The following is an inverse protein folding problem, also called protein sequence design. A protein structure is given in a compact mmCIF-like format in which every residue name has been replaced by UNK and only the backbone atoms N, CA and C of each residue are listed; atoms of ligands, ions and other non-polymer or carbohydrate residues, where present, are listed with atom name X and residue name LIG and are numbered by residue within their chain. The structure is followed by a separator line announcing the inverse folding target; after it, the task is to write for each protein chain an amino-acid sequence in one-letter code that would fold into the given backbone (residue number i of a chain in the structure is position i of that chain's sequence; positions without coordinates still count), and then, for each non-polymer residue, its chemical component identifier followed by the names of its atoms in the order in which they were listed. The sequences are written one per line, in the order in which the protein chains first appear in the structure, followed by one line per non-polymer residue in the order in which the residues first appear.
data_IF_241942547002
#
_entry.id   IF_241942547002
#
_cell.length_a   1.000
_cell.length_b   1.000
_cell.length_c   1.000
_cell.angle_alpha   90.00
_cell.angle_beta   90.00
_cell.angle_gamma   90.00
#
_symmetry.space_group_name_H-M   'P 1'
#
loop_
_entity.id
_entity.type
_entity.pdbx_description
1 polymer ?
#
# COMPACT_ATOMS: atom_id res chain seq x y z
N UNK A 1 2.76 17.05 22.62
CA UNK A 1 2.52 16.15 21.83
C UNK A 1 1.63 15.75 20.99
N UNK A 2 0.30 15.41 22.23
CA UNK A 2 -1.03 15.28 21.56
C UNK A 2 -1.84 16.21 20.41
N UNK A 3 -1.20 17.43 21.02
CA UNK A 3 -2.24 18.64 20.32
C UNK A 3 -1.26 18.68 18.65
N UNK A 4 -0.11 18.54 18.62
CA UNK A 4 0.70 18.29 17.27
C UNK A 4 0.47 17.59 16.47
N UNK A 5 0.15 15.87 16.95
CA UNK A 5 -0.74 15.15 16.53
C UNK A 5 -1.68 14.64 15.78
N UNK A 6 -2.79 15.48 16.91
CA UNK A 6 -3.78 16.17 15.64
C UNK A 6 -3.63 16.91 14.27
N UNK A 7 -2.79 18.01 14.24
CA UNK A 7 -2.17 18.66 13.15
C UNK A 7 -1.96 17.83 12.35
N UNK A 8 -1.51 16.82 12.53
CA UNK A 8 -0.71 16.44 11.72
C UNK A 8 -1.57 15.05 11.18
N UNK A 9 -2.36 14.76 11.78
CA UNK A 9 -3.49 13.64 11.15
C UNK A 9 -4.43 14.75 10.40
N UNK A 10 -4.81 16.02 10.57
CA UNK A 10 -5.29 17.19 10.02
C UNK A 10 -4.70 16.97 8.41
N UNK A 11 -3.28 17.15 8.35
CA UNK A 11 -2.52 16.95 7.28
C UNK A 11 -2.26 15.50 6.43
N UNK A 12 -3.29 15.25 7.09
CA UNK A 12 -3.04 13.61 5.98
C UNK A 12 -2.34 12.79 6.46
N UNK A 13 -1.27 12.57 7.87
CA UNK A 13 0.00 12.07 7.84
C UNK A 13 -1.21 10.73 9.09
N UNK A 14 -0.58 9.86 9.56
CA UNK A 14 -0.47 8.89 10.19
C UNK A 14 0.17 8.82 11.76
N UNK A 15 0.63 9.78 12.34
CA UNK A 15 1.12 10.03 13.62
C UNK A 15 1.50 9.17 14.89
N UNK A 16 2.43 9.15 15.18
CA UNK A 16 2.52 7.86 16.01
C UNK A 16 3.64 8.76 17.78
N UNK A 17 3.40 8.07 18.51
CA UNK A 17 3.49 8.07 19.78
C UNK A 17 4.91 7.82 19.71
N UNK A 18 5.96 8.25 20.27
CA UNK A 18 7.71 8.35 20.70
C UNK A 18 7.60 8.38 21.60
N UNK A 19 8.77 7.04 22.59
CA UNK A 19 8.98 7.55 23.56
C UNK A 19 10.14 6.68 24.42
N UNK A 20 11.22 6.80 25.23
CA UNK A 20 12.42 6.06 25.87
C UNK A 20 11.66 4.52 26.37
N UNK A 21 9.91 4.63 26.52
CA UNK A 21 10.04 3.38 26.79
C UNK A 21 10.22 2.39 26.01
N UNK A 22 10.68 0.97 26.04
CA UNK A 22 10.71 -0.37 26.03
C UNK A 22 9.28 -0.60 25.83
N UNK A 23 8.97 -1.60 24.77
CA UNK A 23 7.51 -2.32 24.59
C UNK A 23 8.06 -3.11 23.22
N UNK A 24 6.84 -4.05 22.78
CA UNK A 24 7.24 -5.60 21.66
C UNK A 24 7.48 -4.61 20.78
N UNK A 25 7.00 -2.99 20.68
CA UNK A 25 7.23 -2.98 18.81
C UNK A 25 7.94 -2.13 18.66
N UNK A 26 9.08 -1.53 19.63
CA UNK A 26 9.85 -0.90 19.08
C UNK A 26 11.39 -1.54 20.28
N UNK A 27 11.17 -2.38 20.48
CA UNK A 27 12.76 -3.22 21.69
C UNK A 27 13.43 -3.83 20.79
N UNK A 28 12.76 -4.34 19.21
CA UNK A 28 14.14 -4.92 18.04
C UNK A 28 14.37 -3.66 17.10
N UNK A 29 14.12 -2.63 17.20
CA UNK A 29 14.42 -1.45 16.47
C UNK A 29 16.19 -1.03 16.62
N UNK A 30 16.62 -0.67 15.80
CA UNK A 30 18.37 -0.42 16.08
C UNK A 30 17.91 0.73 16.88
N UNK A 31 17.00 2.07 16.73
CA UNK A 31 16.87 2.49 17.70
C UNK A 31 15.54 2.89 18.17
N UNK A 32 15.47 2.68 19.04
CA UNK A 32 13.96 2.06 19.85
C UNK A 32 13.50 3.42 19.96
N UNK A 33 13.82 4.28 20.72
CA UNK A 33 13.95 6.02 21.12
C UNK A 33 13.51 6.84 20.00
N UNK A 34 13.23 6.41 18.61
CA UNK A 34 13.11 6.63 17.31
C UNK A 34 11.98 6.46 16.76
N UNK A 35 11.73 5.06 17.48
CA UNK A 35 10.82 4.16 16.80
C UNK A 35 8.89 4.21 17.57
N UNK A 36 8.24 3.80 17.26
CA UNK A 36 6.76 4.13 17.73
C UNK A 36 6.96 2.88 19.05
N UNK A 37 6.42 3.46 20.22
CA UNK A 37 6.17 2.54 21.52
C UNK A 37 4.66 2.08 21.27
N UNK A 38 4.24 1.84 20.15
CA UNK A 38 2.70 1.20 20.11
C UNK A 38 2.55 0.28 19.15
N UNK A 39 1.77 -0.15 18.65
CA UNK A 39 1.10 -0.95 17.13
C UNK A 39 0.99 0.33 16.23
N UNK A 40 1.24 -0.05 15.21
CA UNK A 40 1.30 1.10 14.27
C UNK A 40 1.65 0.40 12.77
N UNK A 41 2.31 -0.96 12.41
CA UNK A 41 2.42 -1.17 11.40
C UNK A 41 1.21 -1.02 10.16
N UNK A 42 0.26 -1.83 10.82
CA UNK A 42 -1.36 -1.73 10.49
C UNK A 42 -1.63 -0.06 9.64
N UNK A 43 -1.08 0.95 10.32
CA UNK A 43 -1.08 2.25 9.59
C UNK A 43 -1.10 2.54 8.55
N UNK A 44 0.11 1.60 7.59
CA UNK A 44 1.42 1.67 6.28
C UNK A 44 0.33 1.84 5.16
N UNK A 45 -0.85 0.60 5.61
CA UNK A 45 -2.13 0.12 4.40
C UNK A 45 -2.99 1.03 4.91
N UNK A 46 -3.84 1.21 6.17
CA UNK A 46 -5.08 1.68 7.22
C UNK A 46 -4.98 2.89 7.51
N UNK A 47 -5.55 4.32 7.27
CA UNK A 47 -5.78 5.39 8.03
C UNK A 47 -5.86 5.21 9.39
N UNK A 48 -5.80 5.45 10.56
CA UNK A 48 -6.13 5.02 11.48
C UNK A 48 -7.10 6.04 12.12
N UNK A 49 -8.46 5.68 13.26
CA UNK A 49 -9.00 6.74 13.24
C UNK A 49 -8.42 8.01 14.15
N UNK A 50 -8.77 9.19 14.43
CA UNK A 50 -8.28 10.13 15.25
C UNK A 50 -8.43 9.22 16.68
N UNK A 51 -9.58 8.99 17.34
CA UNK A 51 -9.56 8.28 18.67
C UNK A 51 -8.65 7.49 19.10
N UNK A 52 -8.28 6.68 17.50
CA UNK A 52 -6.63 5.87 18.25
C UNK A 52 -5.60 6.63 18.03
N UNK A 53 -5.20 7.41 17.51
CA UNK A 53 -4.31 8.63 17.67
C UNK A 53 -4.43 9.84 18.99
N UNK A 54 -5.73 10.36 19.24
CA UNK A 54 -5.80 10.90 20.75
C UNK A 54 -5.68 9.77 21.89
N UNK A 55 -6.03 8.74 22.18
CA UNK A 55 -5.45 7.41 22.95
C UNK A 55 -4.72 7.03 22.91
N UNK A 56 -3.55 7.25 22.18
CA UNK A 56 -1.71 7.20 22.93
C UNK A 56 -1.45 7.74 23.87
N UNK A 57 -0.51 7.05 24.39
CA UNK A 57 0.30 7.44 25.54
C UNK A 57 0.78 9.03 25.14
N UNK A 58 0.31 9.92 25.20
CA UNK A 58 0.99 10.74 25.42
C UNK A 58 1.86 12.12 26.13
N UNK A 59 0.79 11.52 27.52
CA UNK A 59 1.72 11.84 28.67
C UNK A 59 3.22 11.43 28.81
N UNK A 60 3.82 10.45 28.49
CA UNK A 60 4.79 9.49 28.28
C UNK A 60 5.97 9.99 27.33
N UNK A 61 5.21 10.76 25.98
CA UNK A 61 5.67 10.70 24.58
C UNK A 61 7.18 11.61 24.82
N UNK A 62 7.99 11.43 24.05
CA UNK A 62 9.09 12.10 24.41
C UNK A 62 9.39 12.60 22.80
N UNK A 63 8.34 12.48 21.79
CA UNK A 63 8.30 12.68 20.56
C UNK A 63 6.96 12.08 19.29
N UNK A 64 7.03 12.71 18.84
CA UNK A 64 6.22 12.23 17.39
C UNK A 64 6.52 11.92 15.95
N UNK A 65 6.57 10.82 15.35
CA UNK A 65 6.85 10.53 14.20
C UNK A 65 5.43 10.42 13.41
N UNK A 66 5.56 9.92 12.10
CA UNK A 66 4.40 9.30 11.45
C UNK A 66 4.69 8.12 10.53
N UNK A 67 3.68 7.25 10.61
CA UNK A 67 3.82 5.97 9.58
C UNK A 67 4.19 6.49 8.01
N UNK A 68 5.02 5.55 7.59
CA UNK A 68 5.33 5.87 5.74
C UNK A 68 4.58 4.48 5.50
N UNK A 69 3.77 4.43 4.12
CA UNK A 69 2.70 3.94 3.52
C UNK A 69 2.51 4.51 2.35
N UNK A 70 1.18 3.65 1.65
CA UNK A 70 0.72 3.73 0.05
C UNK A 70 0.78 5.72 -0.52
N UNK A 71 0.39 6.60 0.77
CA UNK A 71 0.50 7.65 0.14
C UNK A 71 1.70 8.13 0.57
N UNK A 72 2.21 8.79 1.64
CA UNK A 72 3.48 9.75 1.92
C UNK A 72 4.71 8.71 2.54
N UNK A 73 6.01 9.45 1.41
CA UNK A 73 6.89 9.36 1.29
C UNK A 73 7.62 10.00 2.25
N UNK A 74 9.05 9.85 2.67
CA UNK A 74 10.11 10.59 2.72
C UNK A 74 11.17 10.31 2.16
N UNK A 75 12.24 11.11 1.58
CA UNK A 75 13.50 11.45 1.18
C UNK A 75 14.38 11.99 2.14
N UNK A 76 15.06 10.88 2.67
CA UNK A 76 15.46 10.82 4.11
C UNK A 76 17.44 11.38 3.56
N UNK A 77 17.77 12.24 3.81
CA UNK A 77 19.23 12.60 3.12
C UNK A 77 20.34 12.52 4.27
N UNK A 78 20.57 11.61 4.74
CA UNK A 78 22.08 11.27 6.21
C UNK A 78 23.39 11.95 5.38
N UNK A 79 24.10 12.51 6.72
CA UNK A 79 24.88 13.18 6.66
C UNK A 79 25.06 14.70 5.85
N UNK A 80 24.04 15.09 5.66
CA UNK A 80 23.77 16.23 4.76
C UNK A 80 23.52 17.49 6.12
N UNK A 81 24.61 18.32 5.57
CA UNK A 81 24.25 19.85 6.33
C UNK A 81 24.36 21.26 5.25
N UNK A 82 24.66 20.50 3.78
CA UNK A 82 24.57 21.80 3.23
C UNK A 82 23.00 22.26 2.45
N UNK A 83 23.00 23.29 3.15
CA UNK A 83 21.46 23.69 2.33
C UNK A 83 21.00 24.22 1.42
N UNK A 84 21.96 24.37 0.17
CA UNK A 84 22.12 24.81 -0.85
C UNK A 84 21.50 23.35 -1.83
N UNK A 85 22.33 22.70 -1.39
CA UNK A 85 22.15 21.07 -2.13
C UNK A 85 20.72 20.82 -1.85
N UNK A 86 19.99 21.05 -0.58
CA UNK A 86 18.78 20.47 -0.24
C UNK A 86 18.13 21.62 -1.03
N UNK A 87 17.97 23.31 -1.33
CA UNK A 87 17.33 23.45 -2.47
C UNK A 87 17.36 23.17 -3.18
N UNK A 88 18.37 22.55 -3.95
CA UNK A 88 18.75 22.30 -5.46
C UNK A 88 17.87 21.10 -5.65
N UNK A 89 17.69 20.15 -4.38
CA UNK A 89 17.36 18.81 -4.84
C UNK A 89 15.76 19.28 -5.14
N UNK A 90 15.34 20.03 -3.92
CA UNK A 90 13.99 20.60 -3.94
C UNK A 90 13.67 21.02 -5.04
N UNK A 91 14.12 22.24 -5.91
CA UNK A 91 14.00 22.34 -7.13
C UNK A 91 13.98 21.43 -8.09
N UNK A 92 14.36 20.21 -7.98
CA UNK A 92 14.45 18.89 -9.15
C UNK A 92 12.85 18.03 -8.64
N UNK A 93 12.26 18.26 -7.39
CA UNK A 93 11.72 17.44 -7.04
C UNK A 93 10.46 18.69 -7.52
N UNK A 94 10.47 19.53 -8.45
CA UNK A 94 9.72 21.03 -8.78
C UNK A 94 8.69 21.29 -7.56
N UNK A 95 9.50 21.23 -6.69
CA UNK A 95 8.57 21.85 -5.18
C UNK A 95 9.26 23.32 -4.78
N UNK A 96 8.16 24.47 -4.33
CA UNK A 96 8.81 25.32 -3.77
C UNK A 96 9.80 25.75 -3.03
N UNK A 97 10.71 26.64 -3.60
CA UNK A 97 12.25 26.77 -2.98
C UNK A 97 12.13 27.17 -1.27
N UNK A 98 10.67 27.58 -0.66
CA UNK A 98 10.19 27.70 0.57
C UNK A 98 9.40 26.14 0.86
N UNK A 99 9.52 25.16 0.27
CA UNK A 99 8.57 24.15 1.05
C UNK A 99 8.79 23.48 2.16
N UNK A 100 7.44 24.15 2.93
CA UNK A 100 7.40 23.86 4.47
C UNK A 100 7.92 22.50 4.71
N UNK A 101 7.38 21.13 4.37
CA UNK A 101 7.81 19.88 4.48
C UNK A 101 9.39 19.71 4.50
N UNK A 102 9.64 20.44 4.42
CA UNK A 102 11.74 19.81 4.68
C UNK A 102 12.00 20.14 6.16
N UNK A 103 12.60 18.99 6.77
CA UNK A 103 12.79 18.74 8.05
C UNK A 103 14.42 18.77 8.26
N UNK A 104 14.98 19.52 9.03
CA UNK A 104 16.28 19.03 9.56
C UNK A 104 16.19 18.62 10.28
N UNK A 105 16.93 17.12 10.54
CA UNK A 105 17.41 16.19 11.20
C UNK A 105 18.63 16.47 12.07
N UNK A 106 18.87 15.32 12.72
CA UNK A 106 20.42 15.80 13.73
C UNK A 106 21.59 16.17 12.73
N UNK A 107 21.42 15.00 11.66
CA UNK A 107 22.83 14.78 11.01
C UNK A 107 22.14 14.76 9.26
N UNK A 108 20.98 15.28 8.74
CA UNK A 108 20.71 15.06 8.02
C UNK A 108 19.26 16.27 7.53
N UNK A 109 18.37 15.72 6.48
CA UNK A 109 17.04 15.91 5.80
C UNK A 109 16.33 15.11 6.12
N UNK A 110 15.13 15.36 6.39
CA UNK A 110 13.98 14.78 5.36
C UNK A 110 13.33 15.52 4.95
N UNK A 111 13.02 15.13 3.67
CA UNK A 111 12.10 15.64 2.57
C UNK A 111 10.58 15.00 2.62
N UNK A 112 9.50 15.45 3.18
CA UNK A 112 8.49 15.04 3.04
C UNK A 112 7.52 15.23 1.83
N UNK A 113 6.86 13.84 1.07
CA UNK A 113 6.53 14.08 -0.10
C UNK A 113 4.77 13.37 0.07
N UNK A 114 3.74 13.37 -1.40
CA UNK A 114 3.11 12.11 -1.33
C UNK A 114 3.53 11.57 -2.87
N UNK A 115 3.56 10.66 -3.17
CA UNK A 115 3.93 10.01 -4.57
C UNK A 115 2.90 8.67 -4.42
N UNK A 116 3.46 7.87 -5.27
CA UNK A 116 2.47 6.59 -5.85
C UNK A 116 3.16 5.52 -5.38
N UNK A 117 3.50 4.01 -5.49
CA UNK A 117 3.66 2.80 -5.23
C UNK A 117 4.99 2.88 -6.00
N UNK A 118 6.02 1.93 -5.55
CA UNK A 118 7.66 2.00 -5.85
C UNK A 118 7.23 0.10 -6.76
N UNK A 119 7.11 0.53 -7.49
CA UNK A 119 6.88 -1.01 -8.33
C UNK A 119 8.50 -2.00 -8.81
N UNK A 120 9.19 -1.59 -8.35
CA UNK A 120 10.74 -2.31 -9.16
C UNK A 120 11.71 -2.62 -7.53
N UNK A 121 11.25 -2.19 -6.51
CA UNK A 121 11.97 -2.51 -5.48
C UNK A 121 12.37 -4.06 -5.37
N UNK A 122 13.87 -4.36 -5.15
CA UNK A 122 13.90 -5.71 -4.53
C UNK A 122 13.51 -6.35 -3.14
N UNK A 123 13.37 -7.72 -2.92
CA UNK A 123 12.85 -8.66 -2.15
C UNK A 123 13.27 -7.57 -0.99
N UNK A 124 14.64 -7.50 -0.96
CA UNK A 124 15.27 -6.92 0.56
C UNK A 124 15.19 -5.88 0.45
N UNK A 125 14.32 -4.62 -0.28
CA UNK A 125 14.29 -3.38 -0.13
C UNK A 125 12.52 -3.27 0.49
N UNK A 126 12.46 -4.10 -0.56
CA UNK A 126 10.40 -4.39 -0.21
C UNK A 126 10.19 -4.99 1.53
N UNK A 127 11.16 -5.39 2.06
CA UNK A 127 10.91 -5.91 3.22
C UNK A 127 10.84 -4.74 4.56
N UNK A 128 11.99 -4.10 3.51
CA UNK A 128 12.12 -2.99 4.83
C UNK A 128 11.56 -1.20 4.81
N UNK A 129 10.70 -1.38 3.18
CA UNK A 129 10.11 -0.33 2.82
C UNK A 129 11.21 0.68 2.68
N UNK A 130 12.18 0.53 2.58
CA UNK A 130 13.63 1.97 2.33
C UNK A 130 14.19 1.43 1.11
N UNK A 131 14.90 2.02 0.14
CA UNK A 131 15.32 1.82 -0.37
C UNK A 131 16.69 3.29 -0.70
N UNK A 132 17.76 2.56 0.18
CA UNK A 132 19.08 3.23 -0.11
C UNK A 132 19.32 3.35 -1.01
N UNK A 133 20.03 4.69 -1.64
CA UNK A 133 21.32 5.32 -3.17
C UNK A 133 22.08 6.13 -2.46
N UNK A 134 23.45 5.28 -2.92
CA UNK A 134 24.63 6.18 -2.18
C UNK A 134 24.44 7.36 -3.47
N UNK A 135 25.23 8.40 -3.20
CA UNK A 135 25.80 9.62 -3.78
C UNK A 135 27.04 9.00 -5.41
N UNK A 136 27.00 9.74 -6.24
CA UNK A 136 27.77 9.87 -6.55
C UNK A 136 29.16 10.80 -6.35
N UNK A 137 30.44 10.11 -7.01
CA UNK A 137 31.46 11.05 -6.74
C UNK A 137 31.46 12.41 -6.64
N UNK A 138 31.26 13.22 -7.70
CA UNK A 138 30.51 14.05 -7.40
C UNK A 138 30.31 14.97 -6.21
N UNK A 139 28.48 14.04 -5.19
CA UNK A 139 28.25 14.52 -3.68
C UNK A 139 28.84 13.80 -2.97
N UNK A 140 29.67 12.85 -3.16
CA UNK A 140 30.19 11.44 -2.15
C UNK A 140 30.58 12.76 -0.78
N UNK A 141 31.08 13.68 -0.70
CA UNK A 141 31.42 14.74 0.03
C UNK A 141 30.13 15.79 1.14
N UNK A 142 28.90 15.26 0.02
CA UNK A 142 27.89 16.49 0.55
C UNK A 142 26.55 16.09 1.51
N UNK A 143 26.57 14.43 1.09
CA UNK A 143 25.91 13.38 2.21
C UNK A 143 25.97 12.33 1.74
N UNK A 144 25.91 11.13 2.95
CA UNK A 144 26.22 10.04 2.78
C UNK A 144 25.69 8.94 1.87
N UNK A 145 24.24 9.23 2.34
CA UNK A 145 23.59 8.39 1.46
C UNK A 145 22.03 8.61 1.32
N UNK A 146 21.12 8.21 0.37
CA UNK A 146 19.91 9.09 0.40
C UNK A 146 19.13 7.84 0.60
N UNK A 147 17.85 7.80 1.68
CA UNK A 147 17.53 6.43 1.60
C UNK A 147 15.74 7.28 1.29
N UNK A 148 14.92 6.67 0.44
CA UNK A 148 13.67 6.76 0.02
C UNK A 148 12.75 5.90 0.53
N UNK A 149 11.78 5.96 1.91
CA UNK A 149 11.23 5.34 2.26
C UNK A 149 9.72 5.35 1.60
N UNK A 150 8.95 4.59 2.10
CA UNK A 150 7.78 4.43 1.84
C UNK A 150 6.94 3.24 2.40
N UNK A 151 7.14 2.57 3.18
CA UNK A 151 6.19 1.52 3.99
C UNK A 151 7.71 1.50 5.58
N UNK A 152 7.89 2.31 5.78
CA UNK A 152 8.32 2.82 7.08
C UNK A 152 7.78 4.09 8.11
N UNK A 153 8.50 4.19 8.95
CA UNK A 153 8.33 5.54 9.93
C UNK A 153 9.12 6.46 9.96
N UNK A 154 8.73 7.79 10.07
CA UNK A 154 9.62 8.76 9.96
C UNK A 154 9.71 9.52 11.37
N UNK A 155 10.81 9.68 12.32
CA UNK A 155 10.33 10.89 12.83
C UNK A 155 10.36 12.44 12.70
N UNK A 156 8.99 13.07 13.45
CA UNK A 156 8.42 14.15 12.72
C UNK A 156 8.68 15.44 14.03
N UNK A 157 9.16 17.02 13.39
CA UNK A 157 9.03 17.89 14.50
C UNK A 157 7.84 18.00 15.18
N UNK A 158 7.81 18.65 16.39
CA UNK A 158 9.38 19.00 17.46
C UNK A 158 9.72 18.36 17.99
N UNK A 159 9.87 16.93 17.80
CA UNK A 159 10.75 16.25 18.61
C UNK A 159 12.22 16.59 19.22
N UNK A 160 12.51 15.96 20.47
CA UNK A 160 13.97 16.22 20.76
C UNK A 160 14.38 14.41 21.07
N UNK A 161 15.03 14.15 20.95
CA UNK A 161 15.80 12.89 21.32
C UNK A 161 17.26 13.17 21.76
N UNK A 162 17.67 12.40 22.85
CA UNK A 162 19.05 12.73 23.36
C UNK A 162 19.64 13.89 23.40
N UNK A 163 19.25 15.17 23.46
CA UNK A 163 19.23 16.14 23.04
C UNK A 163 19.23 16.64 21.51
N UNK A 164 19.02 16.05 20.67
CA UNK A 164 18.90 16.44 19.34
C UNK A 164 17.31 16.80 18.59
N UNK A 165 17.51 17.80 18.23
CA UNK A 165 15.95 18.23 17.83
C UNK A 165 15.54 18.27 16.30
N UNK A 166 14.87 17.76 16.01
CA UNK A 166 13.89 17.47 14.60
C UNK A 166 13.40 19.32 14.40
N UNK A 167 13.18 19.90 13.17
CA UNK A 167 12.62 20.69 12.90
C UNK A 167 12.36 20.94 11.66
N UNK A 168 11.57 22.06 11.54
CA UNK A 168 11.00 22.52 9.57
C UNK A 168 12.29 23.69 9.63
N UNK A 169 12.70 23.86 8.49
CA UNK A 169 13.74 24.31 7.73
C UNK A 169 13.27 25.77 8.02
N UNK A 170 12.01 26.38 7.74
CA UNK A 170 10.74 27.73 7.66
C UNK A 170 10.47 27.52 9.36
N UNK A 171 11.14 27.31 10.60
CA UNK A 171 10.26 27.26 11.69
C UNK A 171 8.81 27.73 12.58
N UNK A 172 8.43 27.00 11.70
CA UNK A 172 6.74 26.95 11.69
C UNK A 172 6.12 25.45 11.09
N UNK A 173 5.37 25.22 11.90
CA UNK A 173 4.35 24.08 11.35
C UNK A 173 3.48 24.01 10.16
N UNK A 174 4.01 22.79 8.99
CA UNK A 174 3.02 23.18 7.65
C UNK A 174 1.48 23.54 7.73
N UNK A 175 0.61 24.36 7.05
CA UNK A 175 -0.40 24.51 7.39
C UNK A 175 -0.95 23.13 6.01
N UNK A 176 -0.62 23.14 4.82
CA UNK A 176 -1.12 22.13 3.45
C UNK A 176 -0.60 20.79 3.97
N UNK A 177 -0.91 19.58 3.32
CA UNK A 177 -0.17 18.12 3.34
C UNK A 177 0.98 18.59 2.57
N UNK A 178 1.80 17.78 2.69
CA UNK A 178 2.73 17.39 1.57
C UNK A 178 2.58 17.30 0.49
N UNK A 179 3.20 18.16 -1.13
CA UNK A 179 2.99 17.80 -1.94
C UNK A 179 3.08 16.74 -2.68
N UNK A 180 2.09 16.40 -4.06
CA UNK A 180 2.36 15.56 -4.24
C UNK A 180 3.45 15.18 -5.60
N UNK A 181 4.16 14.53 -5.50
CA UNK A 181 5.51 14.39 -7.06
C UNK A 181 5.18 12.70 -6.86
N UNK A 182 5.89 13.65 -8.31
CA UNK A 182 5.77 11.57 -9.61
C UNK A 182 6.55 10.76 -9.23
N UNK A 183 6.95 9.65 -8.86
CA UNK A 183 7.77 8.90 -8.63
C UNK A 183 8.69 9.00 -9.93
N UNK A 184 8.22 9.01 -11.14
CA UNK A 184 9.35 9.21 -12.06
C UNK A 184 10.22 10.44 -11.46
N UNK A 185 9.58 11.86 -11.35
CA UNK A 185 10.45 13.31 -10.99
C UNK A 185 11.48 12.59 -9.38
N UNK A 186 10.80 11.97 -8.50
CA UNK A 186 11.62 11.26 -7.43
C UNK A 186 13.22 10.72 -7.95
N UNK A 187 12.58 9.88 -8.94
CA UNK A 187 13.77 8.70 -8.95
C UNK A 187 15.27 9.87 -9.97
N UNK A 188 14.15 10.80 -10.95
CA UNK A 188 14.91 11.91 -11.91
C UNK A 188 15.91 12.73 -10.68
N UNK A 189 15.07 13.13 -10.04
CA UNK A 189 16.01 14.18 -9.02
C UNK A 189 17.17 13.19 -8.44
N UNK A 190 16.99 12.00 -8.07
CA UNK A 190 17.91 10.97 -7.31
C UNK A 190 19.53 10.54 -8.22
N UNK A 191 18.36 10.54 -10.02
CA UNK A 191 19.67 10.34 -10.82
C UNK A 191 20.93 11.09 -10.81
N UNK A 192 20.34 12.42 -10.71
CA UNK A 192 21.34 13.63 -10.43
C UNK A 192 22.70 13.21 -9.95
N UNK A 193 22.22 13.03 -8.71
CA UNK A 193 23.14 13.35 -7.07
C UNK A 193 23.69 11.88 -6.59
N UNK A 194 23.31 10.78 -7.53
CA UNK A 194 23.39 9.25 -6.97
C UNK A 194 23.62 8.32 -8.07
N UNK A 195 24.15 7.28 -7.56
CA UNK A 195 24.77 6.09 -8.66
C UNK A 195 25.95 6.71 -9.27
N UNK A 196 26.92 5.89 -9.31
CA UNK A 196 28.41 6.01 -10.13
C UNK A 196 28.19 5.45 -11.75
N UNK A 197 28.82 5.76 -12.67
CA UNK A 197 28.59 5.08 -13.96
C UNK A 197 30.17 4.60 -14.12
N UNK A 198 30.02 3.69 -14.05
CA UNK A 198 31.34 2.75 -14.43
C UNK A 198 30.88 1.88 -16.07
N UNK A 199 30.92 2.51 -16.82
CA UNK A 199 31.08 1.36 -18.54
C UNK A 199 32.47 0.58 -18.17
N UNK A 200 31.86 -0.98 -17.79
CA UNK A 200 32.87 -2.00 -17.58
C UNK A 200 32.22 -2.73 -16.30
N UNK A 201 31.22 -3.77 -16.50
CA UNK A 201 31.43 -5.04 -15.57
C UNK A 201 31.18 -4.69 -13.88
N UNK A 202 30.13 -3.70 -13.76
CA UNK A 202 29.60 -3.44 -12.75
C UNK A 202 28.93 -2.05 -12.26
N UNK A 203 27.95 -2.08 -11.26
CA UNK A 203 27.30 -0.91 -10.71
C UNK A 203 26.20 -0.39 -11.78
N UNK A 204 24.82 -0.30 -11.85
CA UNK A 204 23.85 -0.30 -12.61
C UNK A 204 22.17 -0.36 -11.36
N UNK A 205 22.16 1.05 -10.73
CA UNK A 205 21.09 0.86 -10.45
C UNK A 205 20.21 1.92 -10.36
N UNK A 206 20.20 3.38 -10.21
CA UNK A 206 19.40 4.57 -10.51
C UNK A 206 18.79 4.93 -11.60
N UNK A 207 19.86 4.49 -12.90
CA UNK A 207 18.70 4.93 -14.07
C UNK A 207 18.23 3.85 -14.74
N UNK A 208 18.63 2.48 -14.29
CA UNK A 208 17.83 1.17 -14.98
C UNK A 208 16.50 1.62 -14.46
N UNK A 209 15.91 2.08 -12.83
CA UNK A 209 15.15 2.43 -12.49
C UNK A 209 14.10 3.36 -12.85
N UNK A 210 14.93 4.22 -13.39
CA UNK A 210 13.98 5.17 -14.14
C UNK A 210 13.74 4.74 -15.09
N UNK A 211 14.63 4.03 -16.34
CA UNK A 211 14.28 3.40 -16.90
C UNK A 211 13.29 2.48 -17.39
N UNK A 212 13.08 1.51 -15.86
CA UNK A 212 12.04 0.58 -15.85
C UNK A 212 10.78 1.06 -15.17
N UNK A 213 10.52 3.01 -15.00
CA UNK A 213 9.70 3.57 -14.35
C UNK A 213 9.24 4.28 -15.74
N UNK A 214 10.02 5.00 -17.04
CA UNK A 214 9.37 5.25 -17.88
C UNK A 214 8.93 4.32 -19.19
N UNK A 215 9.29 2.88 -18.95
CA UNK A 215 9.06 2.04 -19.77
C UNK A 215 8.28 0.76 -18.60
N UNK A 216 7.04 0.83 -18.24
CA UNK A 216 6.38 -0.01 -17.58
C UNK A 216 5.96 -0.83 -17.81
N UNK A 217 5.89 -1.18 -19.37
CA UNK A 217 5.54 -2.29 -20.21
C UNK A 217 6.50 -3.25 -20.85
N UNK A 218 6.48 -3.95 -20.40
CA UNK A 218 7.18 -5.34 -20.87
C UNK A 218 6.00 -6.10 -22.10
N UNK A 219 7.05 -5.67 -23.38
CA UNK A 219 6.71 -5.77 -24.75
C UNK A 219 7.59 -5.23 -25.57
N UNK A 220 9.00 -4.82 -25.38
CA UNK A 220 9.99 -4.60 -26.31
C UNK A 220 11.12 -5.15 -26.27
N UNK A 221 10.77 -6.40 -27.11
CA UNK A 221 12.70 -7.37 -27.27
C UNK A 221 13.95 -6.12 -27.88
N UNK A 222 13.66 -5.08 -28.01
CA UNK A 222 14.61 -3.78 -28.11
C UNK A 222 15.21 -3.06 -26.97
N UNK A 223 14.70 -3.91 -25.91
CA UNK A 223 15.00 -3.18 -24.71
C UNK A 223 16.64 -2.54 -24.15
N UNK A 224 17.73 -3.37 -25.17
CA UNK A 224 19.06 -2.99 -24.90
C UNK A 224 19.41 -1.89 -25.88
N UNK A 225 18.67 -1.62 -27.42
CA UNK A 225 19.10 -0.48 -28.26
C UNK A 225 18.41 0.40 -27.45
N UNK A 226 16.99 0.29 -27.28
CA UNK A 226 16.03 1.82 -26.76
C UNK A 226 17.07 2.30 -25.97
N UNK A 227 17.37 1.55 -24.76
CA UNK A 227 18.32 1.81 -23.55
C UNK A 227 19.19 2.74 -23.87
N UNK A 228 20.11 2.40 -24.38
CA UNK A 228 21.30 3.90 -25.44
C UNK A 228 20.60 4.67 -26.05
N UNK A 229 19.12 4.97 -26.64
CA UNK A 229 19.04 6.03 -27.45
C UNK A 229 18.21 6.66 -26.00
N UNK A 230 17.35 5.86 -24.98
CA UNK A 230 16.75 6.85 -24.01
C UNK A 230 17.32 7.34 -23.06
N UNK A 231 18.63 6.26 -22.44
CA UNK A 231 19.88 6.98 -21.82
C UNK A 231 20.39 7.99 -22.32
N UNK A 232 20.81 8.55 -23.58
CA UNK A 232 21.42 9.50 -24.05
C UNK A 232 20.37 10.58 -23.79
N UNK A 233 19.16 10.30 -24.22
CA UNK A 233 17.73 11.86 -23.75
C UNK A 233 17.76 11.85 -22.71
N UNK A 234 17.58 11.49 -21.44
CA UNK A 234 18.04 11.37 -20.39
C UNK A 234 19.10 12.40 -19.76
N UNK A 235 19.91 11.88 -20.29
CA UNK A 235 21.35 12.21 -19.85
C UNK A 235 20.96 13.57 -20.83
N UNK A 236 21.03 13.83 -21.81
CA UNK A 236 21.09 15.42 -21.87
C UNK A 236 19.80 15.97 -21.78
N UNK A 237 18.82 15.57 -21.13
CA UNK A 237 17.78 16.74 -20.46
C UNK A 237 18.48 17.18 -18.84
N UNK A 238 18.88 16.16 -18.17
CA UNK A 238 19.90 15.95 -16.85
C UNK A 238 21.01 16.82 -16.75
N UNK A 239 21.53 17.24 -18.29
CA UNK A 239 23.23 17.89 -18.41
C UNK A 239 22.84 18.62 -19.12
N UNK A 240 21.95 19.70 -19.77
CA UNK A 240 21.55 20.64 -20.14
C UNK A 240 20.51 21.43 -19.62
N UNK A 241 21.00 22.59 -18.96
CA UNK A 241 20.52 23.85 -18.12
C UNK A 241 19.64 25.04 -19.04
N UNK A 242 19.67 24.37 -20.41
CA UNK A 242 18.58 25.41 -21.07
C UNK A 242 16.92 25.27 -20.90
N UNK A 243 16.35 23.74 -20.52
CA UNK A 243 15.48 23.83 -20.06
C UNK A 243 14.62 24.42 -19.20
N UNK A 244 15.46 25.35 -18.12
CA UNK A 244 14.43 25.46 -16.82
C UNK A 244 13.40 26.43 -17.53
N UNK A 245 12.24 26.06 -16.83
CA UNK A 245 11.17 26.69 -16.94
C UNK A 245 11.53 27.06 -15.49
N UNK A 246 11.63 28.02 -14.87
CA UNK A 246 11.39 28.44 -13.30
C UNK A 246 9.76 28.29 -12.77
N UNK A 247 9.90 28.00 -11.74
CA UNK A 247 8.85 27.43 -10.76
C UNK A 247 7.84 28.57 -10.90
N UNK A 248 8.00 29.97 -10.67
CA UNK A 248 7.11 30.61 -10.84
C UNK A 248 6.58 31.42 -12.61
N UNK A 249 7.49 30.44 -13.48
CA UNK A 249 7.03 30.53 -14.49
C UNK A 249 6.10 29.80 -15.21
N UNK A 250 5.74 28.54 -14.07
CA UNK A 250 5.04 27.27 -14.64
C UNK A 250 3.52 27.84 -14.99
N UNK A 251 2.51 27.85 -15.86
CA UNK A 251 1.17 27.85 -15.99
C UNK A 251 1.00 26.73 -14.37
N UNK A 252 -0.24 27.99 -13.92
CA UNK A 252 -0.95 27.76 -12.66
C UNK A 252 -1.46 25.98 -12.34
N UNK A 253 -1.79 25.48 -14.14
CA UNK A 253 -2.38 24.19 -14.03
C UNK A 253 -1.15 23.09 -13.79
N UNK A 254 0.44 23.73 -14.13
CA UNK A 254 1.35 22.99 -13.68
C UNK A 254 2.09 22.40 -12.40
N UNK A 255 1.71 23.90 -11.70
CA UNK A 255 2.24 24.60 -10.40
C UNK A 255 1.88 23.14 -9.53
N UNK A 256 0.98 22.79 -9.47
CA UNK A 256 0.73 21.34 -9.04
C UNK A 256 0.73 20.00 -9.82
N UNK A 257 1.52 19.38 -9.49
CA UNK A 257 0.90 18.24 -10.08
C UNK A 257 0.86 17.57 -11.31
N UNK A 258 1.20 17.61 -12.59
CA UNK A 258 1.55 17.16 -13.86
C UNK A 258 1.99 17.53 -14.69
N UNK A 259 3.41 16.59 -14.72
CA UNK A 259 3.77 16.32 -16.02
C UNK A 259 3.25 15.27 -16.82
N UNK A 260 2.17 16.42 -17.82
CA UNK A 260 1.84 16.03 -19.49
C UNK A 260 3.19 16.06 -19.88
N UNK A 261 3.89 15.02 -20.38
CA UNK A 261 4.88 14.66 -21.14
C UNK A 261 4.18 14.55 -22.59
N UNK A 262 4.20 15.83 -23.69
CA UNK A 262 4.35 15.96 -24.30
C UNK A 262 4.71 14.79 -25.04
N UNK A 263 4.33 13.49 -25.80
CA UNK A 263 4.18 12.87 -26.82
C UNK A 263 2.83 12.95 -27.34
N UNK A 264 2.70 13.80 -29.19
CA UNK A 264 1.48 13.86 -29.33
C UNK A 264 0.39 13.86 -28.61
N UNK A 265 -0.31 14.58 -29.74
CA UNK A 265 -1.78 15.38 -29.33
C UNK A 265 -3.05 14.83 -29.46
N UNK A 266 -2.51 13.29 -29.73
CA UNK A 266 -3.51 12.03 -30.14
C UNK A 266 -3.59 11.40 -28.74
N UNK A 267 -5.27 11.53 -28.51
CA UNK A 267 -6.18 10.80 -27.08
C UNK A 267 -6.17 9.72 -27.45
N UNK A 268 -4.87 9.18 -27.60
CA UNK A 268 -4.82 7.17 -27.60
C UNK A 268 -4.25 6.44 -26.89
N UNK A 269 -3.06 7.41 -25.78
CA UNK A 269 -2.13 7.16 -25.02
C UNK A 269 -3.08 6.85 -23.92
N UNK A 270 -2.97 5.15 -23.28
CA UNK A 270 -3.86 5.21 -22.04
C UNK A 270 -3.30 5.90 -20.90
N UNK A 271 -3.89 7.31 -20.47
CA UNK A 271 -3.41 7.37 -18.83
C UNK A 271 -3.20 6.26 -17.94
N UNK A 272 -2.39 5.67 -17.70
CA UNK A 272 -1.93 4.13 -16.87
C UNK A 272 -3.21 4.18 -16.07
N UNK A 273 -4.33 3.59 -16.30
CA UNK A 273 -5.72 2.91 -15.69
C UNK A 273 -4.91 2.45 -14.41
N UNK A 274 -4.42 3.02 -13.14
CA UNK A 274 -4.33 2.20 -12.21
C UNK A 274 -5.86 1.87 -11.42
N UNK A 275 -6.59 2.30 -11.81
CA UNK A 275 -7.91 1.75 -11.64
C UNK A 275 -8.60 0.64 -12.32
N UNK A 276 -8.15 -0.06 -13.43
CA UNK A 276 -8.37 -0.85 -14.16
C UNK A 276 -8.22 -2.60 -13.37
N UNK A 277 -8.03 -2.64 -12.53
CA UNK A 277 -8.44 -4.03 -11.82
C UNK A 277 -8.72 -2.99 -10.28
N UNK A 278 -9.40 -2.58 -10.10
CA UNK A 278 -10.14 -2.24 -8.28
C UNK A 278 -10.42 -3.49 -8.06
N UNK A 279 -9.58 -4.39 -7.10
CA UNK A 279 -9.89 -5.55 -6.67
C UNK A 279 -11.65 -5.87 -5.69
N UNK A 280 -12.30 -7.10 -5.64
CA UNK A 280 -13.25 -7.17 -4.97
C UNK A 280 -12.82 -7.96 -3.84
N UNK A 281 -12.95 -7.77 -3.04
CA UNK A 281 -12.67 -8.87 -1.46
C UNK A 281 -14.11 -9.57 -1.33
N UNK A 282 -13.70 -10.71 -0.61
CA UNK A 282 -15.28 -11.49 -0.03
C UNK A 282 -14.89 -12.60 0.80
N UNK A 283 -15.55 -12.55 1.88
CA UNK A 283 -15.61 -13.60 2.71
C UNK A 283 -16.74 -14.39 3.14
N UNK A 284 -17.06 -15.56 3.66
CA UNK A 284 -18.49 -15.64 4.01
C UNK A 284 -18.20 -16.66 5.46
N UNK A 285 -19.17 -16.95 5.65
CA UNK A 285 -19.44 -17.54 7.04
C UNK A 285 -20.48 -18.75 7.01
N UNK A 286 -20.20 -19.71 7.46
CA UNK A 286 -21.23 -21.20 7.23
C UNK A 286 -21.53 -21.72 8.13
N UNK A 287 -22.71 -22.77 7.82
CA UNK A 287 -22.50 -23.90 9.31
C UNK A 287 -21.74 -24.98 9.27
N UNK A 288 -20.44 -24.67 8.75
CA UNK A 288 -19.62 -25.58 8.72
C UNK A 288 -18.73 -25.74 7.76
N UNK A 289 -18.28 -26.97 7.45
CA UNK A 289 -17.01 -27.23 6.63
C UNK A 289 -18.07 -28.02 5.55
N UNK A 290 -17.11 -28.50 4.06
CA UNK A 290 -17.08 -29.76 3.27
C UNK A 290 -16.67 -30.95 3.66
N UNK A 291 -17.86 -31.34 3.99
CA UNK A 291 -17.46 -33.19 4.23
C UNK A 291 -17.05 -34.12 3.22
N UNK A 292 -17.58 -33.83 2.11
CA UNK A 292 -17.80 -34.08 0.87
C UNK A 292 -17.69 -33.74 -0.28
N UNK A 293 -16.33 -33.46 -1.28
CA UNK A 293 -16.42 -32.53 -2.28
C UNK A 293 -17.43 -32.72 -3.27
N UNK A 294 -17.75 -34.17 -3.13
CA UNK A 294 -18.73 -34.68 -4.86
C UNK A 294 -20.21 -34.22 -4.38
N UNK A 295 -20.63 -33.90 -2.95
CA UNK A 295 -21.82 -33.87 -2.62
C UNK A 295 -22.02 -32.45 -2.34
N UNK A 296 -22.44 -31.72 -3.45
CA UNK A 296 -22.83 -30.06 -3.37
C UNK A 296 -24.01 -29.49 -3.07
N UNK A 297 -24.94 -31.05 -2.96
CA UNK A 297 -26.30 -30.68 -2.38
C UNK A 297 -26.08 -30.55 -0.66
N UNK A 298 -25.35 -31.06 -0.02
CA UNK A 298 -24.99 -31.20 1.27
C UNK A 298 -24.28 -30.23 1.84
N UNK A 299 -23.27 -29.47 0.90
CA UNK A 299 -22.67 -28.23 0.94
C UNK A 299 -23.13 -27.41 2.46
N UNK A 300 -22.59 -26.83 3.37
CA UNK A 300 -22.98 -25.90 4.40
C UNK A 300 -23.23 -24.55 4.02
N UNK A 301 -24.10 -24.33 4.67
CA UNK A 301 -25.26 -23.53 4.22
C UNK A 301 -24.62 -21.76 4.71
N UNK A 302 -24.66 -20.91 3.79
CA UNK A 302 -24.27 -19.82 3.99
C UNK A 302 -25.08 -18.74 5.28
N UNK A 303 -24.23 -18.36 5.99
CA UNK A 303 -24.87 -17.59 7.62
C UNK A 303 -24.85 -16.26 7.08
N UNK A 304 -23.64 -15.80 6.94
CA UNK A 304 -22.86 -14.34 6.24
C UNK A 304 -22.36 -14.30 5.50
N UNK A 305 -21.91 -13.25 4.54
CA UNK A 305 -21.63 -12.72 3.26
C UNK A 305 -20.87 -11.80 3.84
N UNK A 306 -19.77 -11.10 3.74
CA UNK A 306 -19.24 -9.78 3.65
C UNK A 306 -18.33 -9.81 2.29
N UNK A 307 -18.57 -8.38 1.93
CA UNK A 307 -17.61 -8.30 0.55
C UNK A 307 -16.95 -6.06 -0.22
N UNK A 308 -16.24 -6.11 -0.54
CA UNK A 308 -16.04 -4.69 -0.44
C UNK A 308 -15.60 -4.77 -1.86
N UNK A 309 -16.09 -4.01 -2.70
CA UNK A 309 -16.13 -3.31 -4.61
C UNK A 309 -15.55 -2.42 -4.33
N UNK A 310 -14.24 -2.16 -4.38
CA UNK A 310 -13.00 -1.11 -4.30
C UNK A 310 -13.29 -0.17 -5.55
N UNK A 311 -13.80 -0.30 -6.76
CA UNK A 311 -14.11 0.57 -7.24
C UNK A 311 -15.61 0.95 -7.61
N UNK A 312 -16.16 0.70 -6.70
CA UNK A 312 -17.55 1.65 -5.84
C UNK A 312 -17.23 2.36 -4.36
N UNK A 313 -15.91 1.26 -4.20
CA UNK A 313 -15.93 1.89 -2.28
C UNK A 313 -16.92 1.34 -1.39
N UNK A 314 -17.46 -0.01 -1.68
CA UNK A 314 -18.81 0.36 -0.79
C UNK A 314 -18.45 -1.60 -0.19
N UNK A 315 -18.84 -1.50 0.98
CA UNK A 315 -18.32 -2.44 1.96
C UNK A 315 -19.90 -2.76 2.04
N UNK A 316 -20.06 -4.15 2.04
CA UNK A 316 -21.49 -4.87 2.68
C UNK A 316 -20.81 -6.08 3.38
N UNK A 317 -22.48 -5.94 4.15
CA UNK A 317 -21.95 -7.28 5.38
C UNK A 317 -23.96 -7.43 5.66
N UNK A 318 -24.09 -8.83 4.65
CA UNK A 318 -24.99 -9.62 4.97
C UNK A 318 -25.50 -10.70 5.43
N UNK A 319 -26.53 -10.97 6.11
CA UNK A 319 -27.00 -12.20 6.95
C UNK A 319 -27.28 -12.69 6.67
N UNK A 320 -27.50 -13.91 6.76
CA UNK A 320 -28.55 -15.20 5.80
C UNK A 320 -29.67 -15.59 6.64
N UNK A 321 -30.88 -15.41 6.38
CA UNK A 321 -32.14 -16.03 7.31
C UNK A 321 -31.95 -17.75 6.77
N UNK A 322 -32.37 -18.43 7.95
CA UNK A 322 -32.42 -19.71 7.32
C UNK A 322 -33.36 -20.68 7.21
N UNK A 323 -33.05 -21.25 6.53
CA UNK A 323 -34.10 -21.58 5.31
C UNK A 323 -34.11 -23.29 5.07
N UNK A 324 -34.41 -24.21 6.11
CA UNK A 324 -34.65 -25.47 6.03
C UNK A 324 -33.29 -26.17 6.76
N UNK A 325 -32.76 -25.36 7.50
CA UNK A 325 -31.14 -25.82 8.57
C UNK A 325 -31.11 -24.65 10.00
N UNK A 326 -30.92 -24.88 10.71
CA UNK A 326 -30.22 -24.05 11.88
C UNK A 326 -28.57 -24.27 11.55
N UNK A 327 -28.27 -23.14 12.74
CA UNK A 327 -26.96 -23.23 13.02
C UNK A 327 -26.62 -24.23 14.26
N UNK A 328 -25.43 -25.08 14.28
CA UNK A 328 -25.01 -25.46 15.12
C UNK A 328 -24.70 -24.99 15.92
N UNK A 329 -24.97 -24.92 17.18
CA UNK A 329 -23.76 -24.61 18.66
C UNK A 329 -22.60 -24.28 18.56
N UNK A 330 -21.88 -25.33 17.97
CA UNK A 330 -20.68 -25.33 17.94
C UNK A 330 -19.99 -23.52 16.94
N UNK A 331 -21.08 -23.65 15.76
CA UNK A 331 -20.89 -22.50 14.73
C UNK A 331 -21.36 -21.07 15.28
N UNK A 332 -22.12 -21.02 16.27
CA UNK A 332 -22.95 -19.90 17.02
C UNK A 332 -22.03 -19.55 18.11
N UNK A 333 -20.85 -20.40 18.80
CA UNK A 333 -20.06 -20.61 19.39
C UNK A 333 -18.75 -19.45 18.70
N UNK A 334 -18.54 -20.58 18.04
CA UNK A 334 -17.22 -19.79 17.32
C UNK A 334 -17.51 -18.23 16.33
N UNK A 335 -18.57 -18.06 15.98
CA UNK A 335 -18.91 -17.09 14.92
C UNK A 335 -19.91 -15.61 16.26
N UNK A 336 -20.48 -16.18 16.79
CA UNK A 336 -21.24 -15.44 17.98
C UNK A 336 -22.24 -15.11 16.61
N UNK A 337 -23.17 -15.73 16.17
CA UNK A 337 -24.35 -15.60 15.14
C UNK A 337 -25.43 -16.50 15.44
N UNK A 338 -26.09 -16.48 16.19
CA UNK A 338 -27.52 -17.54 16.66
C UNK A 338 -28.37 -17.46 15.53
N UNK A 339 -28.87 -18.40 15.46
CA UNK A 339 -30.64 -18.62 14.71
C UNK A 339 -31.53 -17.48 15.12
N UNK A 340 -31.58 -17.22 16.50
CA UNK A 340 -32.57 -15.72 16.44
C UNK A 340 -31.94 -14.81 16.13
N UNK A 341 -30.43 -14.73 15.76
CA UNK A 341 -30.03 -13.25 15.04
C UNK A 341 -30.38 -13.09 13.92
N UNK A 342 -30.20 -14.40 12.89
CA UNK A 342 -30.62 -14.85 11.79
C UNK A 342 -31.87 -14.08 11.40
N UNK A 343 -33.02 -14.94 12.18
CA UNK A 343 -34.09 -15.49 11.90
C UNK A 343 -35.00 -13.36 11.90
N UNK A 344 -34.31 -13.01 12.47
CA UNK A 344 -34.63 -11.58 12.97
C UNK A 344 -33.83 -10.15 11.81
N UNK A 345 -32.70 -10.63 11.68
CA UNK A 345 -31.86 -9.69 10.80
C UNK A 345 -31.27 -10.69 9.44
N UNK A 346 -31.64 -11.33 8.82
CA UNK A 346 -31.22 -12.17 7.66
C UNK A 346 -31.90 -12.14 7.02
N UNK A 347 -31.57 -11.77 5.31
CA UNK A 347 -32.63 -11.97 4.08
C UNK A 347 -32.22 -13.50 3.71
N UNK A 348 -33.36 -13.12 2.78
CA UNK A 348 -33.32 -14.28 1.54
C UNK A 348 -32.08 -14.89 0.88
N UNK A 349 -31.30 -15.71 1.04
CA UNK A 349 -30.43 -16.33 0.40
C UNK A 349 -30.39 -15.92 -1.24
N UNK A 350 -31.48 -15.69 -2.04
CA UNK A 350 -31.68 -15.43 -3.23
C UNK A 350 -31.44 -14.16 -3.64
N UNK A 351 -32.07 -13.45 -2.77
CA UNK A 351 -32.07 -11.76 -2.58
C UNK A 351 -30.35 -11.31 -2.44
N UNK A 352 -29.81 -12.04 -1.78
CA UNK A 352 -28.56 -12.22 -1.35
C UNK A 352 -27.63 -12.56 -2.34
N UNK A 353 -27.74 -13.31 -3.09
CA UNK A 353 -26.97 -13.37 -4.26
C UNK A 353 -27.13 -12.78 -5.55
N UNK A 354 -28.33 -12.59 -5.68
CA UNK A 354 -28.53 -11.67 -6.29
C UNK A 354 -27.92 -9.76 -6.03
N UNK A 355 -27.75 -9.72 -5.21
CA UNK A 355 -27.34 -8.81 -5.04
C UNK A 355 -25.74 -8.13 -4.98
N UNK A 356 -25.06 -9.36 -4.99
CA UNK A 356 -23.66 -9.44 -5.04
C UNK A 356 -22.91 -8.93 -6.63
N UNK A 357 -22.98 -7.63 -6.80
CA UNK A 357 -22.18 -7.35 -7.90
C UNK A 357 -20.47 -6.61 -8.11
N UNK A 358 -20.23 -7.93 -8.51
CA UNK A 358 -18.38 -7.96 -9.19
C UNK A 358 -18.58 -7.76 -10.56
N UNK A 359 -17.39 -6.49 -10.35
CA UNK A 359 -17.03 -5.82 -11.92
C UNK A 359 -16.55 -7.07 -12.87
N UNK A 360 -16.92 -6.49 -14.14
CA UNK A 360 -16.08 -8.00 -15.23
C UNK A 360 -14.87 -8.44 -15.13
N UNK A 361 -14.20 -7.37 -15.15
CA UNK A 361 -12.59 -7.14 -15.33
C UNK A 361 -11.84 -6.69 -13.80
N UNK A 362 -12.24 -7.84 -12.55
CA UNK A 362 -11.82 -7.43 -11.54
C UNK A 362 -11.17 -9.09 -10.59
N UNK A 363 -10.13 -8.77 -10.77
CA UNK A 363 -9.38 -9.44 -9.09
C UNK A 363 -10.48 -9.91 -8.06
N UNK A 364 -10.64 -11.12 -8.14
CA UNK A 364 -11.69 -11.40 -6.57
C UNK A 364 -10.64 -12.34 -5.71
N UNK A 365 -10.28 -11.17 -4.88
CA UNK A 365 -9.40 -11.69 -3.40
C UNK A 365 -10.33 -12.58 -2.42
N UNK A 366 -9.75 -13.46 -1.46
CA UNK A 366 -10.28 -14.44 -0.59
C UNK A 366 -9.09 -14.67 -0.08
N UNK A 367 -9.44 -15.23 1.53
CA UNK A 367 -8.97 -15.93 2.48
C UNK A 367 -9.45 -17.38 2.48
N UNK A 368 -8.27 -18.19 1.73
CA UNK A 368 -9.05 -19.61 1.73
C UNK A 368 -10.17 -20.11 0.22
N UNK A 369 -9.94 -18.82 -0.27
CA UNK A 369 -11.46 -18.45 -1.61
C UNK A 369 -11.75 -19.26 -2.30
N UNK A 370 -11.18 -21.01 -2.29
CA UNK A 370 -11.69 -22.07 -2.97
C UNK A 370 -12.67 -22.52 -2.54
N UNK A 371 -12.96 -22.47 -1.05
CA UNK A 371 -13.86 -23.03 0.05
C UNK A 371 -15.19 -21.90 -0.03
N UNK A 372 -14.75 -20.39 -0.20
CA UNK A 372 -15.99 -19.41 -0.38
C UNK A 372 -17.06 -19.46 -1.75
N UNK A 373 -15.92 -19.71 -2.88
CA UNK A 373 -16.53 -19.64 -3.27
C UNK A 373 -17.12 -21.26 -4.55
N UNK A 374 -16.55 -21.81 -3.43
CA UNK A 374 -17.19 -23.33 -3.64
C UNK A 374 -18.72 -23.45 -2.62
N UNK A 375 -18.65 -22.89 -1.80
CA UNK A 375 -20.38 -22.32 -1.03
C UNK A 375 -20.96 -21.40 -1.61
N UNK A 376 -20.28 -20.33 -2.04
CA UNK A 376 -21.41 -19.66 -2.54
C UNK A 376 -21.81 -20.18 -4.02
N UNK A 377 -20.91 -20.82 -4.97
CA UNK A 377 -21.30 -21.57 -6.38
C UNK A 377 -22.61 -22.52 -6.06
N UNK A 378 -22.69 -23.38 -4.75
CA UNK A 378 -23.48 -24.42 -4.65
C UNK A 378 -24.67 -24.08 -3.74
N UNK A 379 -25.15 -22.53 -3.55
CA UNK A 379 -25.85 -21.72 -3.30
C UNK A 379 -26.64 -21.14 -4.18
N UNK A 380 -25.97 -21.20 -5.33
CA UNK A 380 -26.56 -21.03 -6.81
C UNK A 380 -26.84 -21.80 -7.19
N UNK A 381 -26.29 -23.16 -7.17
CA UNK A 381 -27.27 -24.41 -8.30
C UNK A 381 -28.45 -24.61 -7.46
N UNK A 382 -28.36 -24.71 -6.11
CA UNK A 382 -29.88 -24.91 -5.12
C UNK A 382 -31.00 -24.07 -5.54
N UNK A 383 -30.35 -23.05 -5.82
CA UNK A 383 -31.63 -22.00 -5.98
C UNK A 383 -31.50 -21.61 -7.47
N UNK A 384 -30.86 -21.39 -8.30
CA UNK A 384 -31.12 -20.99 -9.34
C UNK A 384 -31.33 -22.44 -10.02
N UNK A 385 -31.84 -23.27 -10.68
CA UNK A 385 -32.12 -24.50 -11.63
C UNK A 385 -32.22 -23.60 -12.98
N UNK A 386 -31.86 -22.47 -13.44
CA UNK A 386 -31.03 -22.05 -14.74
C UNK A 386 -29.59 -22.04 -15.20
N UNK A 387 -28.96 -23.00 -15.82
CA UNK A 387 -27.69 -23.10 -15.81
C UNK A 387 -27.10 -21.66 -16.36
N UNK A 388 -28.34 -21.01 -17.28
CA UNK A 388 -27.21 -19.78 -17.33
C UNK A 388 -27.08 -18.94 -16.27
N UNK A 389 -28.00 -19.10 -15.20
CA UNK A 389 -27.74 -17.75 -14.44
C UNK A 389 -26.31 -18.14 -13.84
N UNK A 390 -26.44 -19.63 -13.48
CA UNK A 390 -25.02 -19.95 -12.91
C UNK A 390 -23.68 -19.71 -13.86
N UNK A 391 -23.91 -20.24 -14.87
CA UNK A 391 -22.84 -20.01 -16.06
C UNK A 391 -22.12 -18.66 -16.19
N UNK A 392 -23.32 -17.64 -15.86
CA UNK A 392 -22.68 -16.19 -16.15
C UNK A 392 -22.79 -15.07 -15.11
N UNK A 393 -22.28 -16.65 -13.66
CA UNK A 393 -21.90 -15.91 -12.61
C UNK A 393 -19.85 -15.50 -12.76
N UNK A 394 -19.97 -14.41 -12.66
CA UNK A 394 -18.65 -12.92 -12.84
C UNK A 394 -17.55 -14.05 -11.36
N UNK A 395 -18.12 -14.91 -10.89
CA UNK A 395 -16.96 -15.55 -9.62
C UNK A 395 -16.37 -16.20 -10.26
N UNK A 396 -16.46 -16.74 -11.82
CA UNK A 396 -15.97 -18.01 -12.33
C UNK A 396 -15.14 -18.08 -13.10
N UNK A 397 -14.90 -16.88 -13.60
CA UNK A 397 -13.50 -16.63 -14.67
C UNK A 397 -12.20 -16.58 -13.43
N UNK A 398 -12.09 -17.69 -13.47
CA UNK A 398 -10.70 -18.24 -12.69
C UNK A 398 -9.77 -18.15 -13.24
N UNK A 399 -9.61 -16.86 -14.35
CA UNK A 399 -8.82 -16.14 -14.66
C UNK A 399 -8.03 -14.80 -13.58
N UNK A 400 -9.21 -14.60 -13.01
CA UNK A 400 -9.33 -13.64 -11.99
C UNK A 400 -9.49 -13.42 -10.36
N UNK A 401 -8.87 -14.76 -9.92
CA UNK A 401 -8.96 -15.18 -8.23
C UNK A 401 -7.62 -14.95 -7.81
N UNK A 402 -7.84 -14.28 -6.75
CA UNK A 402 -6.48 -14.34 -5.94
C UNK A 402 -6.70 -14.91 -4.56
N UNK A 403 -6.08 -16.03 -4.09
CA UNK A 403 -6.11 -16.53 -2.47
C UNK A 403 -4.88 -16.02 -1.88
N UNK A 404 -4.47 -15.20 -1.22
CA UNK A 404 -4.20 -14.76 -0.09
C UNK A 404 -3.30 -15.48 0.57
N UNK A 405 -4.25 -16.85 0.88
CA UNK A 405 -3.47 -17.99 2.29
C UNK A 405 -2.15 -18.81 1.16
N UNK A 406 -2.76 -18.82 -0.46
CA UNK A 406 -2.01 -19.77 -1.35
C UNK A 406 -1.11 -18.88 -1.73
N UNK A 407 -0.70 -17.54 -1.99
CA UNK A 407 0.14 -16.73 -2.07
C UNK A 407 1.38 -16.85 -1.45
N UNK A 408 0.61 -16.52 -0.38
CA UNK A 408 1.71 -16.65 0.99
C UNK A 408 2.29 -17.50 1.09
N UNK A 409 1.20 -18.52 1.26
CA UNK A 409 2.47 -19.95 1.44
C UNK A 409 3.83 -20.30 0.13
N UNK A 410 3.03 -19.84 -0.66
CA UNK A 410 4.32 -20.37 -2.13
C UNK A 410 5.24 -19.19 -2.04
N UNK A 411 5.29 -18.14 -1.38
CA UNK A 411 6.41 -17.01 -1.19
C UNK A 411 7.16 -17.38 -0.13
N UNK A 412 6.41 -17.70 1.17
CA UNK A 412 7.33 -18.01 2.14
C UNK A 412 7.73 -19.74 2.54
N UNK A 413 7.55 -20.35 1.76
CA UNK A 413 7.40 -21.85 1.68
C UNK A 413 7.19 -22.59 2.55
N UNK A 414 5.96 -22.15 2.96
CA UNK A 414 5.43 -22.50 4.37
C UNK A 414 3.63 -23.58 4.16
N UNK A 415 3.60 -24.10 5.15
CA UNK A 415 2.14 -24.54 4.90
C UNK A 415 1.07 -23.34 5.26
N UNK A 416 -0.19 -23.58 4.47
CA UNK A 416 -1.40 -22.49 4.57
C UNK A 416 -1.55 -22.01 6.28
N UNK A 417 -1.43 -20.96 6.17
CA UNK A 417 -1.56 -20.11 7.23
C UNK A 417 -3.03 -19.80 7.60
N UNK A 418 -3.43 -19.60 8.50
CA UNK A 418 -5.13 -18.63 9.27
C UNK A 418 -4.85 -17.26 8.43
N UNK A 419 -6.01 -16.71 8.42
CA UNK A 419 -5.82 -15.03 8.57
C UNK A 419 -4.82 -14.57 9.28
N UNK A 420 -5.65 -15.10 10.82
CA UNK A 420 -5.15 -14.53 11.93
C UNK A 420 -3.21 -14.78 11.72
N UNK A 421 -2.74 -15.58 11.75
CA UNK A 421 -1.55 -16.04 11.69
C UNK A 421 -0.52 -15.24 10.65
N UNK A 422 -1.30 -14.69 9.72
CA UNK A 422 -1.05 -14.31 8.55
C UNK A 422 -1.30 -13.15 8.77
N UNK A 423 -2.04 -11.87 9.31
CA UNK A 423 -1.94 -10.86 9.89
C UNK A 423 -0.79 -10.78 11.18
N UNK A 424 -0.51 -11.51 12.50
CA UNK A 424 0.32 -11.72 12.91
C UNK A 424 1.62 -11.37 12.68
N UNK A 425 1.82 -12.32 11.06
CA UNK A 425 3.34 -12.66 10.72
C UNK A 425 3.43 -10.78 10.16
N UNK A 426 2.37 -9.63 9.64
CA UNK A 426 3.07 -8.63 8.81
C UNK A 426 2.93 -7.46 9.71
N UNK A 427 1.84 -7.62 10.58
CA UNK A 427 2.11 -6.72 11.38
C UNK A 427 2.27 -6.75 12.62
N UNK A 428 3.11 -7.67 13.13
CA UNK A 428 3.57 -7.95 14.39
C UNK A 428 2.74 -7.81 16.06
N UNK A 429 1.34 -8.33 15.59
CA UNK A 429 0.16 -7.75 16.29
C UNK A 429 -1.13 -8.47 15.99
N UNK A 430 -1.78 -9.17 16.88
CA UNK A 430 -2.79 -9.55 16.85
C UNK A 430 -3.79 -8.57 16.05
N UNK A 431 -5.09 -9.18 15.19
CA UNK A 431 -6.12 -9.13 14.33
C UNK A 431 -6.98 -8.22 15.61
N UNK A 432 -7.03 -6.52 15.02
CA UNK A 432 -7.87 -5.22 15.98
C UNK A 432 -9.29 -5.95 16.17
N UNK A 433 -9.68 -7.50 15.53
CA UNK A 433 -11.34 -7.11 15.87
C UNK A 433 -11.27 -9.17 16.07
N UNK A 434 -12.45 -9.60 16.43
CA UNK A 434 -13.06 -10.71 16.69
C UNK A 434 -13.35 -11.56 15.50
N UNK A 435 -12.07 -12.73 15.47
CA UNK A 435 -12.01 -13.63 13.78
C UNK A 435 -13.95 -14.15 14.02
N UNK A 436 -13.71 -15.18 12.79
CA UNK A 436 -14.74 -15.81 12.79
C UNK A 436 -16.28 -15.01 12.38
N UNK A 437 -15.92 -13.78 12.07
CA UNK A 437 -17.21 -13.02 11.72
C UNK A 437 -16.45 -12.40 10.20
N UNK A 438 -17.18 -12.80 9.10
CA UNK A 438 -17.26 -12.11 7.90
C UNK A 438 -16.59 -11.04 7.33
N UNK A 439 -17.43 -9.92 8.47
CA UNK A 439 -17.06 -8.35 8.07
C UNK A 439 -15.56 -8.15 8.61
N UNK A 440 -15.70 -8.76 9.83
CA UNK A 440 -13.92 -8.23 10.32
C UNK A 440 -12.90 -9.51 9.76
N UNK A 441 -13.36 -10.80 9.43
CA UNK A 441 -12.22 -11.29 8.62
C UNK A 441 -11.79 -10.63 7.04
N UNK A 442 -12.81 -9.83 6.49
CA UNK A 442 -12.77 -9.30 5.31
C UNK A 442 -11.99 -7.71 5.40
N UNK A 443 -11.81 -7.28 6.51
CA UNK A 443 -11.08 -5.89 7.09
C UNK A 443 -9.38 -6.51 7.16
N UNK A 444 -9.86 -7.68 7.97
CA UNK A 444 -8.22 -7.93 8.32
C UNK A 444 -7.58 -8.56 6.95
N UNK A 445 -8.55 -9.20 5.99
CA UNK A 445 -7.98 -9.95 4.60
C UNK A 445 -7.35 -8.17 3.56
N UNK A 446 -8.07 -7.72 3.99
CA UNK A 446 -8.14 -5.79 2.85
C UNK A 446 -6.94 -5.39 3.69
N UNK A 447 -6.54 -5.46 4.69
CA UNK A 447 -4.94 -5.33 5.57
C UNK A 447 -4.04 -5.92 5.49
N UNK A 448 -4.19 -6.99 4.97
CA UNK A 448 -3.21 -8.36 4.74
C UNK A 448 -2.75 -7.83 3.44
N UNK A 449 -4.18 -7.71 2.15
CA UNK A 449 -3.63 -7.61 0.83
C UNK A 449 -3.06 -6.91 0.71
N UNK A 450 -3.25 -5.49 1.40
CA UNK A 450 -2.27 -3.84 0.86
C UNK A 450 -0.90 -3.92 1.55
N UNK A 451 -0.93 -4.77 2.33
CA UNK A 451 0.40 -4.51 2.96
C UNK A 451 1.74 -5.64 1.94
N UNK A 452 0.96 -7.05 1.40
CA UNK A 452 1.29 -7.50 0.32
C UNK A 452 2.25 -7.04 -0.57
N UNK A 453 0.95 -6.21 -1.38
CA UNK A 453 1.26 -5.02 -2.21
C UNK A 453 2.27 -3.45 -2.29
N UNK A 454 1.98 -3.22 -0.97
CA UNK A 454 2.96 -2.17 -0.12
C UNK A 454 4.59 -2.69 -0.38
N UNK A 455 4.75 -3.75 0.32
CA UNK A 455 6.02 -4.94 0.19
C UNK A 455 5.78 -5.30 -1.22
N UNK A 456 5.35 -5.17 -2.11
CA UNK A 456 5.84 -5.82 -3.49
C UNK A 456 5.52 -7.27 -3.47
N UNK A 457 5.46 -8.01 -2.95
CA UNK A 457 5.11 -9.62 -2.76
C UNK A 457 3.65 -9.69 -3.77
N UNK A 458 2.71 -9.02 -4.19
CA UNK A 458 2.42 -9.04 -5.23
C UNK A 458 2.75 -8.29 -6.23
N UNK A 459 3.29 -8.91 -7.22
CA UNK A 459 3.72 -8.47 -9.07
C UNK A 459 2.28 -8.64 -8.95
N UNK A 460 1.91 -7.64 -9.67
CA UNK A 460 0.81 -7.44 -10.76
C UNK A 460 1.23 -8.33 -11.90
N UNK A 461 1.10 -9.37 -11.98
CA UNK A 461 1.95 -10.41 -13.63
C UNK A 461 0.66 -9.48 -14.66
N UNK A 462 1.20 -8.55 -15.33
CA UNK A 462 0.80 -7.71 -16.38
C UNK A 462 1.13 -9.15 -17.70
N UNK A 463 1.36 -10.52 -17.27
CA UNK A 463 2.35 -11.23 -18.33
C UNK A 463 1.32 -12.34 -18.77
N UNK A 464 0.05 -12.64 -17.77
CA UNK A 464 -0.53 -13.72 -18.20
C UNK A 464 -2.17 -13.47 -18.87
N UNK A 465 -2.02 -13.14 -19.47
CA UNK A 465 -3.60 -13.40 -20.52
C UNK A 465 -2.95 -13.54 -22.31
N UNK A 466 -2.04 -14.30 -22.28
CA UNK A 466 -2.14 -14.88 -24.18
C UNK A 466 -1.43 -16.17 -24.27
N UNK A 467 -2.42 -17.05 -23.76
CA UNK A 467 -2.25 -18.51 -24.52
C UNK A 467 -3.78 -18.76 -25.00
N UNK A 468 -4.26 -19.31 -25.55
CA UNK A 468 -5.15 -19.69 -26.14
C UNK A 468 -5.72 -21.08 -26.27
#
# INVERSE_FOLDING_TARGET
MKEYAKQYYELGLNPTCISYIKTKYNVKESNPEKSPCHAWKRWQVRRPMIDEVIQLNWEVSNGIGAVLGHATKCIDIDNCNDYNFVKEFIKLLRLPEDYDWVVKSPNGFHIHVRSGPIYFASYTELIHGVLPIYPNDKYASIFSKVELRWANHIVLPPTIINGQKYKFINDHIPTEQPARVDMFIIFQALSKFCGNFYSGHGNFEAQKMVFQLAAPSEGYPYAEAAYGSIKDEIIKSVTHSSGYIAFDKLPKNIKAGYLKFGFSSDSSYPIYNWYKRSPFFIDIETTGLIKNEFDYENYPRIIQIAYYNSYKREFKTIYIAPDGFTVPEEIENLTGISNDFLIKNGVNIKDALLSIDIPDDCQIVGHNLDFDLSVLDSEYLRHFKNPQIYLNTKHRNGSQTFCTMKKFASMFNVKYPKLSEMYCYFFDDLPPHKMHDASNDLKVLIDCYYIMCLFGYIKEDYENQLIV
#
